data_IF_173933093626
#
_entry.id   IF_173933093626
#
_cell.length_a   1.000
_cell.length_b   1.000
_cell.length_c   1.000
_cell.angle_alpha   90.00
_cell.angle_beta   90.00
_cell.angle_gamma   90.00
#
_symmetry.space_group_name_H-M   'P 1'
#
loop_
_entity.id
_entity.type
_entity.pdbx_description
1 polymer ?
#
# COMPACT_ATOMS: atom_id res chain seq x y z
N UNK A 1 -0.99 -3.64 -4.55
CA UNK A 1 0.01 -4.58 -5.22
C UNK A 1 0.20 -4.53 -6.68
N UNK A 2 -0.53 -6.11 -7.11
CA UNK A 2 -0.55 -5.91 -8.94
C UNK A 2 -0.58 -4.46 -9.33
N UNK A 3 -0.99 -3.96 -9.44
CA UNK A 3 -0.91 -2.49 -10.13
C UNK A 3 0.51 -1.80 -10.23
N UNK A 4 1.05 -1.59 -9.05
CA UNK A 4 2.66 -1.02 -8.51
C UNK A 4 3.13 -1.73 -9.33
N UNK A 5 3.22 -3.19 -9.43
CA UNK A 5 3.98 -4.74 -9.99
C UNK A 5 3.91 -4.28 -11.34
N UNK A 6 2.84 -4.05 -12.13
CA UNK A 6 2.36 -3.84 -13.44
C UNK A 6 3.12 -2.64 -13.88
N UNK A 7 2.65 -1.41 -13.58
CA UNK A 7 3.44 -0.05 -13.95
C UNK A 7 5.21 -0.45 -13.78
N UNK A 8 5.87 -0.81 -12.57
CA UNK A 8 6.99 -1.51 -13.16
C UNK A 8 7.24 -2.09 -13.88
N UNK A 9 6.79 -3.37 -14.45
CA UNK A 9 6.89 -4.08 -15.50
C UNK A 9 6.51 -3.25 -16.91
N UNK A 10 5.59 -2.73 -16.73
CA UNK A 10 5.37 -1.56 -18.06
C UNK A 10 6.76 -0.90 -18.50
N UNK A 11 6.76 -0.37 -17.89
CA UNK A 11 8.28 1.03 -17.38
C UNK A 11 9.52 0.31 -17.30
N UNK A 12 9.71 -0.60 -17.12
CA UNK A 12 10.93 -1.34 -16.68
C UNK A 12 11.72 -2.53 -17.38
N UNK A 13 10.43 -3.38 -17.70
CA UNK A 13 10.67 -4.83 -17.94
C UNK A 13 10.55 -5.54 -16.49
N UNK A 14 11.41 -6.31 -16.53
CA UNK A 14 11.28 -7.75 -15.71
C UNK A 14 12.84 -7.27 -14.63
N UNK A 15 12.56 -7.73 -13.33
CA UNK A 15 13.78 -7.45 -12.11
C UNK A 15 12.67 -6.32 -11.12
N UNK A 16 11.98 -5.59 -11.65
CA UNK A 16 11.90 -4.43 -10.48
C UNK A 16 10.51 -4.64 -10.47
N UNK A 17 10.39 -5.58 -9.01
CA UNK A 17 8.74 -5.94 -8.52
C UNK A 17 8.77 -6.00 -7.50
N UNK A 18 9.85 -6.22 -6.32
CA UNK A 18 9.63 -5.83 -4.76
C UNK A 18 9.51 -4.73 -4.34
N UNK A 19 8.68 -4.80 -3.05
CA UNK A 19 7.86 -3.98 -2.51
C UNK A 19 8.56 -3.87 -1.31
N UNK A 20 9.13 -2.63 -0.51
CA UNK A 20 8.85 -2.33 1.12
C UNK A 20 7.83 -1.96 1.26
N UNK A 21 7.69 -2.90 2.60
CA UNK A 21 6.01 -2.72 3.46
C UNK A 21 6.98 -2.28 4.68
N UNK A 22 6.21 -2.12 6.12
CA UNK A 22 6.95 -1.97 7.21
C UNK A 22 6.54 -3.08 8.41
N UNK A 23 7.55 -3.31 9.34
CA UNK A 23 7.78 -4.31 10.16
C UNK A 23 6.09 -3.51 11.46
N UNK A 24 5.51 -4.50 11.71
CA UNK A 24 3.93 -4.10 12.42
C UNK A 24 3.00 -4.09 11.09
N UNK A 25 3.01 -3.99 10.14
CA UNK A 25 2.25 -3.34 9.32
C UNK A 25 1.23 -4.33 8.78
N UNK A 26 -0.31 -4.11 8.38
CA UNK A 26 -0.99 -5.11 8.23
C UNK A 26 -1.81 -5.10 6.99
N UNK A 27 -1.59 -5.54 6.39
CA UNK A 27 -2.52 -5.58 4.92
C UNK A 27 -3.13 -6.25 4.20
N UNK A 28 -3.65 -7.27 5.03
CA UNK A 28 -4.76 -7.94 4.58
C UNK A 28 -4.33 -9.74 4.95
N UNK A 29 -5.90 -10.90 4.47
CA UNK A 29 -5.44 -11.98 4.61
C UNK A 29 -5.16 -12.80 3.23
N UNK A 30 -5.42 -12.68 2.54
CA UNK A 30 -4.64 -13.31 1.57
C UNK A 30 -3.65 -13.82 0.65
N UNK A 31 -3.32 -14.20 0.32
CA UNK A 31 -1.77 -15.11 0.19
C UNK A 31 -0.89 -13.63 0.29
N UNK A 32 -1.02 -13.10 -0.84
CA UNK A 32 -0.15 -11.77 -1.56
C UNK A 32 -0.12 -10.69 -0.38
N UNK A 33 -1.43 -10.41 0.20
CA UNK A 33 -1.55 -9.50 1.24
C UNK A 33 -1.05 -9.97 2.68
N UNK A 34 -1.13 -11.30 3.01
CA UNK A 34 -0.09 -11.92 3.85
C UNK A 34 1.15 -11.69 3.60
N UNK A 35 1.59 -11.86 2.72
CA UNK A 35 2.84 -11.55 2.16
C UNK A 35 3.62 -10.64 2.65
N UNK A 36 2.56 -9.52 2.01
CA UNK A 36 2.97 -7.55 2.37
C UNK A 36 2.71 -7.29 3.96
N UNK A 37 1.86 -8.01 5.30
CA UNK A 37 1.80 -8.02 6.44
C UNK A 37 3.39 -8.12 6.84
N UNK A 38 4.31 -7.30 7.32
CA UNK A 38 5.56 -7.15 8.23
C UNK A 38 5.19 -7.70 10.05
N UNK A 39 4.44 -8.98 9.98
CA UNK A 39 4.26 -9.82 11.10
C UNK A 39 4.75 -10.89 11.20
N UNK A 40 5.49 -11.53 11.77
CA UNK A 40 6.12 -13.05 11.40
C UNK A 40 4.70 -14.04 11.72
N UNK A 41 4.10 -13.77 13.05
CA UNK A 41 2.69 -14.24 13.60
C UNK A 41 2.20 -15.04 12.55
N UNK A 42 2.15 -14.10 11.12
CA UNK A 42 1.02 -14.46 10.27
C UNK A 42 2.04 -15.59 9.07
N UNK A 43 3.10 -15.08 9.24
CA UNK A 43 4.27 -16.39 8.05
C UNK A 43 4.40 -17.63 8.33
N UNK A 44 3.61 -17.89 9.30
CA UNK A 44 4.34 -19.84 10.35
C UNK A 44 3.55 -20.79 9.17
N UNK A 45 1.93 -20.75 8.78
CA UNK A 45 1.37 -21.85 8.53
C UNK A 45 0.74 -21.85 7.29
N UNK A 46 0.63 -20.62 5.89
CA UNK A 46 0.07 -20.57 4.70
C UNK A 46 0.58 -20.33 3.48
N UNK A 47 2.25 -20.69 4.02
CA UNK A 47 3.23 -20.88 2.69
C UNK A 47 2.33 -21.89 1.80
N UNK A 48 3.20 -21.62 0.34
CA UNK A 48 4.51 -20.94 0.17
C UNK A 48 3.74 -19.30 0.01
N UNK A 49 4.87 -18.46 0.31
CA UNK A 49 3.86 -17.01 0.16
C UNK A 49 4.42 -16.72 -1.07
N UNK A 50 3.87 -15.13 -1.83
CA UNK A 50 4.43 -14.72 -3.00
C UNK A 50 5.31 -14.14 -2.73
N UNK A 51 6.58 -13.86 -3.15
CA UNK A 51 7.98 -13.39 -3.37
C UNK A 51 7.65 -11.92 -3.93
N UNK A 52 9.14 -11.22 -3.35
CA UNK A 52 9.23 -9.61 -3.94
C UNK A 52 8.69 -8.83 -2.45
N UNK A 53 8.91 -8.97 -1.16
CA UNK A 53 8.22 -8.12 -0.25
C UNK A 53 9.83 -8.17 0.91
N UNK A 54 9.92 -6.41 1.16
CA UNK A 54 11.09 -6.62 2.11
C UNK A 54 10.73 -5.79 3.30
N UNK A 55 10.63 -6.10 4.33
CA UNK A 55 9.65 -5.21 5.78
C UNK A 55 10.95 -4.28 6.29
N UNK A 56 11.03 -3.01 6.32
CA UNK A 56 11.58 -2.22 7.03
C UNK A 56 11.45 -1.91 8.25
N UNK A 57 11.62 -1.55 9.50
CA UNK A 57 11.40 -0.87 10.56
C UNK A 57 10.69 0.53 10.14
N UNK A 58 9.26 0.62 11.37
CA UNK A 58 8.78 1.76 11.09
C UNK A 58 9.92 2.90 11.61
N UNK A 59 9.79 4.61 10.95
CA UNK A 59 10.08 5.60 11.75
C UNK A 59 12.19 5.31 11.19
N UNK A 60 12.56 4.48 10.53
CA UNK A 60 14.02 4.31 10.19
C UNK A 60 14.07 4.84 8.74
N UNK A 61 15.03 5.84 8.61
CA UNK A 61 15.16 6.35 7.40
C UNK A 61 16.29 5.63 7.26
N UNK A 62 17.48 5.33 7.61
CA UNK A 62 18.78 4.85 7.18
C UNK A 62 18.49 3.66 6.58
N UNK A 63 17.59 2.71 7.42
CA UNK A 63 17.60 1.26 6.84
C UNK A 63 16.46 1.49 6.03
N UNK A 64 15.60 2.42 5.23
CA UNK A 64 14.45 2.50 4.40
C UNK A 64 15.43 2.64 3.17
N UNK A 65 16.39 3.71 3.60
CA UNK A 65 17.08 3.80 2.24
C UNK A 65 18.32 3.03 1.28
N UNK A 66 18.71 2.14 2.64
CA UNK A 66 19.59 1.15 2.27
C UNK A 66 18.46 -0.04 1.72
N UNK A 67 17.45 -0.64 1.70
CA UNK A 67 16.39 -1.37 1.32
C UNK A 67 15.87 -1.08 0.06
N UNK A 68 16.02 0.64 -0.24
CA UNK A 68 15.48 0.79 -1.75
C UNK A 68 16.29 0.66 -2.66
N UNK A 69 16.75 -0.56 -2.96
CA UNK A 69 17.58 -0.59 -4.49
C UNK A 69 16.93 -0.76 -5.42
N UNK A 70 17.69 -1.18 -6.50
CA UNK A 70 17.33 -0.96 -8.13
C UNK A 70 15.70 -1.87 -8.22
N UNK A 71 15.71 -2.99 -7.40
CA UNK A 71 14.86 -4.25 -7.61
C UNK A 71 13.64 -3.58 -7.07
N UNK A 72 12.99 -2.50 -6.31
CA UNK A 72 12.00 -2.08 -5.06
C UNK A 72 11.10 -1.02 -6.24
N UNK A 73 10.15 -1.73 -6.52
CA UNK A 73 8.90 -1.10 -7.73
C UNK A 73 8.05 0.24 -6.73
N UNK A 74 7.76 -0.35 -4.96
CA UNK A 74 7.01 0.69 -4.55
C UNK A 74 7.20 0.52 -2.93
N UNK A 75 6.96 1.74 -2.38
CA UNK A 75 6.47 1.63 -1.33
C UNK A 75 5.19 1.47 -0.59
N UNK A 76 5.07 0.53 0.61
CA UNK A 76 3.64 0.17 1.05
C UNK A 76 3.47 0.58 2.31
N UNK A 77 3.06 1.21 2.92
CA UNK A 77 2.87 1.64 4.19
C UNK A 77 1.45 2.14 4.62
N UNK A 78 1.12 2.38 5.93
CA UNK A 78 0.14 2.68 6.63
C UNK A 78 0.50 3.84 7.50
N UNK A 79 -0.34 5.08 7.48
CA UNK A 79 0.04 6.11 8.09
C UNK A 79 0.05 6.17 9.87
N UNK A 80 -1.05 5.32 10.02
CA UNK A 80 -1.13 4.74 11.88
C UNK A 80 -1.22 3.40 11.12
N UNK A 81 -0.35 2.55 11.95
CA UNK A 81 -0.68 0.86 12.05
C UNK A 81 -1.70 0.61 12.70
N UNK A 82 -2.67 0.72 12.85
CA UNK A 82 -3.76 0.17 13.58
C UNK A 82 -3.88 -1.17 14.22
N UNK A 83 -3.33 -2.30 12.99
CA UNK A 83 -3.77 -3.58 13.81
C UNK A 83 -2.70 -4.33 14.67
N UNK A 84 -1.31 -3.31 13.99
CA UNK A 84 0.08 -3.16 14.67
C UNK A 84 0.51 -2.56 16.12
N UNK A 85 -0.89 -1.72 16.67
CA UNK A 85 -0.85 -1.82 18.36
C UNK A 85 -0.81 0.05 18.42
N UNK A 86 -1.77 0.39 17.02
CA UNK A 86 -1.89 2.27 16.92
C UNK A 86 -0.60 2.85 16.92
N UNK A 87 0.56 2.52 15.88
CA UNK A 87 1.72 3.05 15.82
C UNK A 87 1.74 4.27 14.97
N UNK A 88 1.83 5.19 15.27
CA UNK A 88 1.89 6.79 14.23
C UNK A 88 3.49 6.50 13.70
N UNK A 89 3.48 6.67 12.49
CA UNK A 89 4.41 7.05 11.66
C UNK A 89 5.29 8.76 11.79
N UNK A 90 6.21 9.05 11.81
CA UNK A 90 6.89 10.44 12.04
C UNK A 90 6.78 10.94 11.07
N UNK A 91 6.52 12.45 10.58
CA UNK A 91 6.08 12.92 10.01
C UNK A 91 7.64 13.33 9.17
N UNK A 92 8.59 13.19 9.59
CA UNK A 92 10.00 12.93 8.60
C UNK A 92 10.04 12.08 7.73
N UNK A 93 9.32 10.71 8.87
CA UNK A 93 9.93 9.19 7.70
C UNK A 93 9.32 9.58 6.60
N UNK A 94 7.82 9.82 6.75
CA UNK A 94 6.86 10.22 5.77
C UNK A 94 7.15 10.49 4.22
N UNK A 95 8.07 11.85 4.62
CA UNK A 95 8.40 12.77 4.27
C UNK A 95 10.06 12.63 3.29
N UNK A 96 10.24 11.46 4.04
CA UNK A 96 11.89 10.46 3.55
C UNK A 96 11.10 9.62 1.93
N UNK A 97 10.16 9.13 2.95
CA UNK A 97 9.50 8.28 1.95
C UNK A 97 9.39 9.12 0.46
N UNK A 98 8.38 9.99 0.74
CA UNK A 98 7.77 10.44 -0.62
C UNK A 98 9.29 10.99 -1.19
N UNK A 99 10.53 11.48 -0.43
CA UNK A 99 11.69 12.49 -1.24
C UNK A 99 11.97 11.12 -1.87
N UNK A 100 12.20 9.81 -1.45
CA UNK A 100 12.98 8.84 -1.88
C UNK A 100 12.26 7.94 -3.10
N UNK A 101 10.75 8.23 -3.48
CA UNK A 101 9.75 7.17 -3.86
C UNK A 101 10.28 8.41 -5.40
N UNK A 102 10.12 9.93 -5.52
CA UNK A 102 10.21 10.98 -6.39
C UNK A 102 12.02 10.33 -6.91
N UNK A 103 13.20 10.35 -6.40
CA UNK A 103 14.69 9.80 -6.67
C UNK A 103 14.77 9.10 -7.47
N UNK A 104 13.98 7.93 -6.84
CA UNK A 104 14.25 6.65 -7.24
C UNK A 104 13.19 5.98 -8.12
N UNK A 105 12.41 6.97 -8.63
CA UNK A 105 10.90 6.92 -9.48
C UNK A 105 10.05 5.08 -8.69
N UNK A 106 10.40 4.93 -7.45
CA UNK A 106 9.40 3.94 -6.54
C UNK A 106 8.23 4.58 -6.30
N UNK A 107 6.67 3.85 -6.55
CA UNK A 107 5.49 4.19 -6.09
C UNK A 107 5.18 4.14 -4.93
N UNK A 108 4.71 5.65 -4.04
CA UNK A 108 4.00 5.32 -3.17
C UNK A 108 2.59 5.01 -3.05
N UNK A 109 2.01 4.01 -2.28
CA UNK A 109 0.77 3.02 -1.91
C UNK A 109 1.02 3.69 -0.20
N UNK A 110 -0.41 4.06 0.03
CA UNK A 110 -1.15 4.27 1.25
C UNK A 110 -2.03 3.46 1.40
N UNK A 111 -2.09 2.19 2.41
CA UNK A 111 -3.45 1.83 2.98
C UNK A 111 -4.01 2.81 4.12
N UNK A 112 -5.35 2.83 3.49
CA UNK A 112 -5.87 3.62 4.38
C UNK A 112 -7.29 2.55 4.54
N UNK A 113 -7.38 1.61 4.11
CA UNK A 113 -8.27 0.57 5.01
C UNK A 113 -8.77 0.83 6.25
N UNK A 114 -7.89 1.37 6.77
CA UNK A 114 -8.37 1.09 8.50
C UNK A 114 -8.08 2.79 8.97
N UNK A 115 -7.41 3.89 8.24
CA UNK A 115 -7.11 4.85 8.43
C UNK A 115 -7.98 6.01 8.07
N UNK A 116 -8.50 5.69 6.27
CA UNK A 116 -9.11 6.59 5.65
C UNK A 116 -10.54 6.97 6.20
N UNK A 117 -11.24 7.23 5.61
CA UNK A 117 -12.54 7.50 5.78
C UNK A 117 -12.93 8.54 6.79
N UNK A 118 -12.29 9.63 7.25
CA UNK A 118 -12.64 10.16 8.10
C UNK A 118 -11.91 10.07 9.65
N UNK A 119 -11.85 8.75 9.93
CA UNK A 119 -10.90 7.94 10.95
C UNK A 119 -9.88 9.17 11.78
N UNK A 120 -8.63 9.96 11.18
CA UNK A 120 -8.19 10.63 11.25
C UNK A 120 -7.97 12.13 11.80
N UNK A 121 -9.73 12.42 11.75
CA UNK A 121 -9.66 14.08 11.23
C UNK A 121 -9.93 14.17 9.44
N UNK A 122 -9.01 13.32 8.91
CA UNK A 122 -9.14 13.94 7.27
C UNK A 122 -9.96 13.00 6.66
N UNK A 123 -10.22 13.29 5.22
CA UNK A 123 -10.60 12.43 4.61
C UNK A 123 -9.62 10.62 4.30
N UNK A 124 -8.95 11.28 4.12
CA UNK A 124 -7.42 10.32 4.08
C UNK A 124 -6.42 10.78 5.17
N UNK A 125 -5.61 9.39 6.31
CA UNK A 125 -4.77 10.13 6.62
C UNK A 125 -3.61 10.51 6.24
N UNK A 126 -3.50 10.31 4.86
CA UNK A 126 -2.11 10.91 4.08
C UNK A 126 -2.06 12.29 3.91
N UNK A 127 -3.53 13.02 4.03
CA UNK A 127 -3.41 14.60 4.05
C UNK A 127 -3.16 14.79 5.41
N UNK A 128 -2.78 14.66 6.61
CA UNK A 128 -2.02 15.25 7.72
C UNK A 128 -0.12 15.49 7.72
N UNK A 129 0.04 14.55 6.35
CA UNK A 129 1.42 14.49 5.86
C UNK A 129 1.86 15.69 4.80
N UNK A 130 0.60 16.23 4.42
CA UNK A 130 1.05 16.62 3.05
C UNK A 130 1.42 16.43 2.16
N UNK A 131 1.47 14.45 1.79
CA UNK A 131 1.83 13.83 0.76
C UNK A 131 0.97 13.56 -0.67
N UNK A 132 1.16 13.29 -1.26
CA UNK A 132 0.31 12.71 -2.79
C UNK A 132 1.05 11.49 -3.18
N UNK A 133 0.32 10.04 -2.89
CA UNK A 133 0.62 9.00 -2.81
C UNK A 133 -0.06 8.72 -4.49
N UNK A 134 0.75 7.60 -5.05
CA UNK A 134 0.12 7.28 -6.09
C UNK A 134 -0.72 5.89 -6.14
N UNK A 135 -1.02 5.35 -5.30
CA UNK A 135 -2.30 4.36 -5.37
C UNK A 135 -2.35 4.47 -3.51
N UNK A 136 -3.58 4.66 -3.15
CA UNK A 136 -4.46 4.21 -2.54
C UNK A 136 -5.32 3.52 -2.15
N UNK A 137 -5.09 2.47 -1.15
CA UNK A 137 -6.19 1.71 -1.03
C UNK A 137 -7.11 1.77 0.49
N UNK A 138 -8.50 1.40 0.17
CA UNK A 138 -9.96 2.17 1.30
C UNK A 138 -10.39 1.12 1.30
N UNK A 139 -11.53 0.99 2.86
CA UNK A 139 -12.34 -0.17 2.44
C UNK A 139 -12.88 0.24 4.09
N UNK A 140 -13.35 -1.03 4.60
CA UNK A 140 -13.87 -0.56 5.92
C UNK A 140 -14.98 0.18 6.35
N UNK A 141 -14.84 1.58 6.62
CA UNK A 141 -15.65 2.69 6.73
C UNK A 141 -16.27 3.15 5.44
N UNK A 142 -15.96 2.78 4.01
CA UNK A 142 -15.72 3.47 2.75
C UNK A 142 -17.80 3.45 2.44
N UNK A 143 -18.47 2.08 2.57
CA UNK A 143 -19.26 2.24 2.13
C UNK A 143 -20.73 1.96 3.29
N UNK A 144 -20.38 2.65 4.70
CA UNK A 144 -20.81 2.65 5.68
C UNK A 144 -21.31 2.15 6.46
N UNK A 145 -21.12 0.80 6.24
CA UNK A 145 -21.48 -0.90 6.64
C UNK A 145 -21.33 -1.97 5.84
N UNK A 146 -21.39 -1.55 4.48
CA UNK A 146 -21.64 -2.44 3.77
C UNK A 146 -20.35 -2.46 2.69
N UNK A 147 -20.62 -4.33 2.81
CA UNK A 147 -18.78 -4.67 2.29
C UNK A 147 -18.06 -4.26 0.92
N UNK A 148 -17.37 -3.45 1.18
CA UNK A 148 -16.93 -2.33 -0.32
C UNK A 148 -15.27 -1.92 0.00
N UNK A 149 -14.65 -1.98 -1.40
CA UNK A 149 -13.54 -2.05 -1.39
C UNK A 149 -12.92 -0.72 -2.38
N UNK A 150 -12.35 -0.14 -2.28
CA UNK A 150 -11.74 0.89 -3.67
C UNK A 150 -10.39 0.75 -3.61
N UNK A 151 -9.51 1.10 -5.10
CA UNK A 151 -8.00 1.74 -5.16
C UNK A 151 -8.39 2.98 -5.70
N UNK A 152 -7.37 3.90 -5.57
CA UNK A 152 -7.27 4.96 -6.26
C UNK A 152 -6.07 4.88 -6.52
N UNK A 153 -5.85 5.53 -7.82
CA UNK A 153 -4.86 5.67 -8.79
C UNK A 153 -4.59 7.08 -8.73
N UNK A 154 -3.60 7.94 -8.78
CA UNK A 154 -2.90 9.15 -9.31
C UNK A 154 -2.37 9.00 -10.41
N UNK A 155 -2.24 10.20 -10.74
CA UNK A 155 -1.69 10.10 -12.41
C UNK A 155 -0.72 9.87 -12.90
N UNK A 156 0.51 9.57 -12.04
CA UNK A 156 1.27 8.91 -12.74
C UNK A 156 0.90 7.51 -13.16
N UNK A 157 0.45 6.37 -12.62
CA UNK A 157 -0.55 5.06 -12.40
C UNK A 157 -1.54 5.05 -12.97
N UNK A 158 -2.29 6.08 -13.57
CA UNK A 158 -3.79 5.78 -14.04
C UNK A 158 -3.99 4.91 -15.27
N UNK A 159 -2.86 4.93 -15.81
CA UNK A 159 -3.27 4.27 -17.77
C UNK A 159 -2.42 2.64 -17.37
N UNK A 160 -1.88 2.54 -16.29
CA UNK A 160 -1.65 1.11 -15.75
C UNK A 160 -2.73 -0.16 -15.50
N UNK A 161 -4.07 0.71 -15.27
CA UNK A 161 -5.58 -0.52 -15.62
C UNK A 161 -6.15 -0.50 -17.18
N UNK A 162 -5.74 -1.17 -17.77
CA UNK A 162 -6.68 -1.60 -19.06
C UNK A 162 -7.49 -2.80 -18.70
N UNK A 163 -8.50 -2.35 -19.52
CA UNK A 163 -9.28 -4.10 -19.90
C UNK A 163 -8.93 -5.19 -19.78
N UNK A 164 -9.17 -6.25 -19.07
CA UNK A 164 -8.96 -7.08 -18.66
C UNK A 164 -7.92 -7.46 -18.12
N UNK A 165 -7.49 -6.46 -17.23
CA UNK A 165 -5.70 -6.49 -16.47
C UNK A 165 -6.60 -6.77 -14.76
N UNK A 166 -7.52 -6.09 -14.52
CA UNK A 166 -8.21 -7.17 -13.11
C UNK A 166 -9.51 -7.22 -13.14
N UNK A 167 -10.28 -8.21 -12.42
CA UNK A 167 -11.62 -8.20 -12.30
C UNK A 167 -12.08 -8.53 -10.88
N UNK A 168 -13.19 -8.31 -10.42
CA UNK A 168 -13.69 -8.73 -9.53
C UNK A 168 -15.87 -8.98 -9.63
N UNK A 169 -15.72 -10.45 -9.40
CA UNK A 169 -17.30 -10.77 -9.39
C UNK A 169 -18.51 -9.65 -9.04
N UNK A 170 -18.11 -9.01 -7.91
CA UNK A 170 -19.06 -8.11 -7.43
C UNK A 170 -18.55 -6.51 -7.01
N UNK A 171 -17.46 -6.34 -7.92
CA UNK A 171 -16.87 -5.02 -8.23
C UNK A 171 -18.21 -4.50 -8.29
N UNK A 172 -18.04 -2.47 -8.45
CA UNK A 172 -19.14 -1.95 -8.69
C UNK A 172 -20.37 -2.40 -8.40
N UNK A 173 -20.57 -3.68 -7.45
CA UNK A 173 -21.91 -3.87 -7.12
C UNK A 173 -22.86 -2.42 -6.76
N UNK A 174 -23.78 -2.07 -6.96
CA UNK A 174 -24.81 -0.59 -7.08
C UNK A 174 -25.41 -0.67 -5.73
N UNK A 175 -25.70 -1.80 -5.44
CA UNK A 175 -26.49 -1.92 -3.69
C UNK A 175 -25.32 -1.26 -2.54
N UNK A 176 -24.05 -1.61 -2.67
CA UNK A 176 -22.46 -1.06 -1.95
C UNK A 176 -21.99 0.11 -2.08
N UNK A 177 -21.99 0.64 -3.66
CA UNK A 177 -21.88 1.90 -3.80
C UNK A 177 -22.74 2.75 -3.94
N UNK A 178 -23.98 2.88 -3.55
CA UNK A 178 -24.63 3.93 -2.98
C UNK A 178 -25.13 4.00 -1.78
N UNK A 179 -24.45 3.50 -1.32
CA UNK A 179 -23.87 3.57 0.63
C UNK A 179 -22.54 4.13 0.51
#
# INVERSE_FOLDING_TARGET
>A
IKFARKYSYDKYGEGRSTIITLVNSFHGRTITTLAATGQDSFHTVFGPFTPGFKYCPANDIEKLNEMATDDVCAIMFECVQGEGGVNNLDYNFVKAIEKLAKEKDILMVVDEVQTGNGRTGKYFAYENFDIKPDIVSTAKGLAGGLPMGAVLFGEKVKDTVTPGSHGSTFGGNPVCAAG
#
